data_IF_230845521801
#
_entry.id   IF_230845521801
#
_cell.length_a   1.000
_cell.length_b   1.000
_cell.length_c   1.000
_cell.angle_alpha   90.00
_cell.angle_beta   90.00
_cell.angle_gamma   90.00
#
_symmetry.space_group_name_H-M   'P 1'
#
loop_
_entity.id
_entity.type
_entity.pdbx_description
1 polymer ?
#
# COMPACT_ATOMS: atom_id res chain seq x y z
N UNK A 1 -12.93 1.51 9.20
CA UNK A 1 -12.02 1.36 7.87
C UNK A 1 -11.54 0.12 8.01
N UNK A 2 -12.03 -0.90 7.14
CA UNK A 2 -11.26 -2.30 7.39
C UNK A 2 -9.79 -2.50 7.02
N UNK A 3 -9.26 -1.51 6.40
CA UNK A 3 -7.60 -1.14 6.04
C UNK A 3 -7.00 0.06 6.29
N UNK A 4 -6.06 -0.21 7.02
CA UNK A 4 -5.17 0.79 7.46
C UNK A 4 -3.66 0.79 7.10
N UNK A 5 -3.12 1.97 6.81
CA UNK A 5 -1.66 2.23 5.65
C UNK A 5 -0.93 3.08 6.30
N UNK A 6 0.12 2.44 6.54
CA UNK A 6 1.09 2.75 7.39
C UNK A 6 2.38 2.91 6.78
N UNK A 7 3.83 4.02 6.94
CA UNK A 7 4.86 3.75 7.18
C UNK A 7 5.74 3.06 7.42
N UNK A 8 6.45 2.03 6.71
CA UNK A 8 7.24 1.06 7.58
C UNK A 8 8.64 1.17 6.26
N UNK A 9 9.51 1.26 7.88
CA UNK A 9 11.26 0.80 7.20
C UNK A 9 11.61 -0.47 6.71
N UNK A 10 12.00 -0.57 5.71
CA UNK A 10 12.49 -1.95 5.84
C UNK A 10 13.98 -1.81 5.63
N UNK A 11 14.66 -2.62 7.05
CA UNK A 11 16.16 -2.20 7.36
C UNK A 11 16.90 -3.79 6.20
N UNK A 12 16.51 -4.06 5.86
CA UNK A 12 16.94 -5.34 5.07
C UNK A 12 17.27 -4.16 3.16
N UNK A 13 16.28 -4.14 3.14
CA UNK A 13 17.05 -3.48 1.60
C UNK A 13 17.05 -1.65 1.60
N UNK A 14 17.07 -0.95 2.96
CA UNK A 14 17.33 0.27 3.55
C UNK A 14 16.62 1.19 2.38
N UNK A 15 14.77 1.00 2.83
CA UNK A 15 14.23 2.09 1.71
C UNK A 15 12.76 1.94 2.72
N UNK A 16 12.35 3.10 2.94
CA UNK A 16 10.64 2.96 3.47
C UNK A 16 9.62 2.70 2.40
N UNK A 17 8.88 1.99 3.02
CA UNK A 17 7.79 1.31 2.19
C UNK A 17 6.17 1.59 2.84
N UNK A 18 5.28 1.53 2.23
CA UNK A 18 3.97 1.47 2.39
C UNK A 18 3.39 -0.15 3.02
N UNK A 19 2.82 -0.34 4.16
CA UNK A 19 2.91 -1.51 4.23
C UNK A 19 0.56 -0.84 4.59
N UNK A 20 0.10 -1.73 3.59
CA UNK A 20 -1.36 -1.94 4.40
C UNK A 20 -1.37 -2.78 4.99
N UNK A 21 -2.58 -3.30 5.99
CA UNK A 21 -2.85 -4.07 6.78
C UNK A 21 -4.70 -4.02 6.90
N UNK A 22 -5.33 -5.57 6.58
CA UNK A 22 -6.78 -5.49 6.65
C UNK A 22 -6.85 -6.96 7.55
N UNK A 23 -7.95 -6.55 8.54
CA UNK A 23 -8.25 -7.74 9.29
C UNK A 23 -9.28 -8.47 8.36
N UNK A 24 -8.95 -9.74 8.18
CA UNK A 24 -9.79 -10.51 7.62
C UNK A 24 -10.90 -11.36 8.08
N UNK A 25 -10.96 -10.99 9.24
CA UNK A 25 -11.96 -12.25 9.95
C UNK A 25 -13.22 -10.68 9.92
N UNK A 26 -13.10 -9.55 10.29
CA UNK A 26 -13.84 -8.40 9.95
C UNK A 26 -14.26 -8.43 8.65
N UNK A 27 -14.06 -8.90 7.72
CA UNK A 27 -14.87 -8.74 6.33
C UNK A 27 -15.48 -9.71 6.16
N UNK A 28 -16.89 -9.23 5.35
CA UNK A 28 -17.79 -10.20 5.12
C UNK A 28 -17.75 -10.45 4.11
N UNK A 29 -17.03 -9.53 2.78
CA UNK A 29 -17.21 -9.88 1.24
C UNK A 29 -15.52 -10.51 1.14
N UNK A 30 -15.44 -11.58 1.46
CA UNK A 30 -13.70 -12.22 1.20
C UNK A 30 -13.41 -12.38 -0.33
N UNK A 31 -14.64 -12.42 -1.02
CA UNK A 31 -14.30 -13.09 -2.40
C UNK A 31 -13.76 -11.56 -3.35
N UNK A 32 -14.57 -10.46 -3.04
CA UNK A 32 -13.99 -8.99 -3.54
C UNK A 32 -12.70 -8.67 -3.00
N UNK A 33 -12.10 -8.95 -1.78
CA UNK A 33 -10.85 -8.71 -1.61
C UNK A 33 -9.80 -9.69 -2.09
N UNK A 34 -10.44 -11.16 -2.65
CA UNK A 34 -9.53 -11.79 -3.26
C UNK A 34 -9.31 -11.72 -4.94
N UNK A 35 -10.25 -10.88 -5.45
CA UNK A 35 -10.31 -10.42 -6.48
C UNK A 35 -9.51 -9.16 -6.51
N UNK A 36 -9.80 -8.22 -5.99
CA UNK A 36 -9.04 -6.85 -5.39
C UNK A 36 -7.51 -7.49 -5.22
N UNK A 37 -7.04 -7.96 -4.71
CA UNK A 37 -5.46 -8.30 -4.28
C UNK A 37 -4.92 -8.87 -5.99
N UNK A 38 -5.91 -9.77 -6.46
CA UNK A 38 -5.24 -10.60 -7.59
C UNK A 38 -5.10 -9.32 -9.08
N UNK A 39 -6.10 -8.24 -8.92
CA UNK A 39 -5.80 -7.03 -9.70
C UNK A 39 -4.79 -6.24 -9.28
N UNK A 40 -4.63 -6.02 -8.23
CA UNK A 40 -3.49 -4.96 -7.80
C UNK A 40 -2.23 -5.79 -8.10
N UNK A 41 -2.11 -6.97 -7.73
CA UNK A 41 -0.81 -7.91 -8.42
C UNK A 41 -1.01 -7.42 -9.79
N UNK A 42 -1.54 -7.91 -10.70
CA UNK A 42 -1.37 -7.69 -12.14
C UNK A 42 -1.18 -6.63 -12.74
N UNK A 43 -1.58 -5.81 -11.99
CA UNK A 43 -1.23 -3.77 -12.32
C UNK A 43 0.15 -3.78 -12.21
N UNK A 44 0.86 -3.91 -10.76
CA UNK A 44 2.09 -4.09 -10.26
C UNK A 44 3.33 -4.74 -11.05
N UNK A 45 2.36 -5.99 -11.86
CA UNK A 45 3.16 -6.83 -12.72
C UNK A 45 3.92 -5.78 -14.19
N UNK A 46 2.79 -5.28 -14.15
CA UNK A 46 2.96 -3.58 -15.64
C UNK A 46 3.73 -3.33 -15.32
N UNK A 47 3.89 -2.48 -14.11
CA UNK A 47 4.99 -1.26 -13.55
C UNK A 47 6.39 -2.26 -13.66
N UNK A 48 6.52 -3.24 -13.08
CA UNK A 48 8.04 -4.28 -12.62
C UNK A 48 8.39 -4.30 -14.20
N UNK A 49 7.49 -5.02 -15.04
CA UNK A 49 7.67 -5.36 -16.47
C UNK A 49 8.24 -4.29 -17.41
N UNK A 50 8.12 -2.67 -16.48
CA UNK A 50 8.33 -1.52 -17.51
C UNK A 50 7.14 -1.33 -18.60
N UNK A 51 6.04 -1.93 -18.73
CA UNK A 51 4.94 -1.90 -19.65
C UNK A 51 4.18 -0.52 -19.10
N UNK A 52 3.54 -0.17 -17.97
CA UNK A 52 3.36 0.82 -17.74
C UNK A 52 3.47 1.34 -16.52
N UNK A 53 4.57 2.32 -15.82
CA UNK A 53 5.10 2.71 -14.97
C UNK A 53 3.85 3.12 -14.01
N UNK A 54 2.90 3.87 -14.39
CA UNK A 54 1.55 4.47 -13.53
C UNK A 54 1.06 3.43 -12.66
N UNK A 55 1.43 2.29 -12.17
CA UNK A 55 0.80 1.24 -11.48
C UNK A 55 2.17 1.12 -9.98
N UNK A 56 1.12 1.42 -8.32
CA UNK A 56 2.16 1.29 -7.62
C UNK A 56 2.34 -0.40 -7.40
N UNK A 57 3.69 -0.33 -7.63
CA UNK A 57 4.54 -1.73 -7.22
C UNK A 57 4.08 -2.11 -5.70
N UNK A 58 3.31 -3.51 -5.88
CA UNK A 58 3.26 -4.40 -4.79
C UNK A 58 4.71 -5.21 -4.70
N UNK A 59 4.99 -5.26 -3.50
CA UNK A 59 6.77 -5.92 -3.41
C UNK A 59 6.26 -7.41 -2.60
N UNK A 60 5.08 -7.72 -2.33
CA UNK A 60 4.78 -8.33 -1.78
C UNK A 60 3.25 -8.57 -0.52
N UNK A 61 2.93 -10.18 -0.03
CA UNK A 61 1.68 -10.07 0.54
C UNK A 61 1.70 -10.93 1.18
N UNK A 62 1.38 -10.88 2.76
CA UNK A 62 1.72 -12.26 3.73
C UNK A 62 0.67 -12.29 4.82
N UNK A 63 0.48 -13.00 5.61
CA UNK A 63 -0.58 -12.74 6.75
C UNK A 63 -0.33 -13.32 7.80
N UNK A 64 -0.63 -12.97 8.94
CA UNK A 64 0.03 -12.97 10.25
C UNK A 64 -1.30 -12.90 11.10
N UNK A 65 -1.54 -13.55 12.43
CA UNK A 65 -2.43 -13.64 13.26
C UNK A 65 -2.82 -12.73 14.15
N UNK A 66 -1.52 -11.35 14.16
CA UNK A 66 -1.29 -10.40 14.86
C UNK A 66 -1.95 -9.09 13.86
N UNK A 67 -2.45 -8.33 14.84
CA UNK A 67 -2.54 -6.76 14.25
C UNK A 67 -1.29 -6.07 14.46
N UNK A 68 -0.84 -4.93 13.76
CA UNK A 68 0.49 -3.77 13.92
C UNK A 68 0.73 -4.50 15.36
N UNK A 69 2.40 -3.97 15.34
CA UNK A 69 2.69 -3.69 16.65
C UNK A 69 3.02 -2.21 16.79
N UNK A 70 1.86 -1.74 17.85
CA UNK A 70 2.10 -0.44 18.24
C UNK A 70 3.34 0.46 18.60
N UNK A 71 4.20 -0.06 18.98
CA UNK A 71 5.67 0.01 19.47
C UNK A 71 6.25 0.18 18.51
N UNK A 72 6.14 -0.32 17.50
CA UNK A 72 7.83 -0.29 15.97
C UNK A 72 7.37 0.74 14.74
N UNK A 73 5.36 0.59 14.50
CA UNK A 73 5.35 1.25 13.38
C UNK A 73 4.70 2.52 13.59
N UNK A 74 4.51 3.32 13.05
CA UNK A 74 3.69 4.91 13.20
C UNK A 74 2.25 4.43 13.63
N UNK A 75 1.36 5.48 14.20
CA UNK A 75 -0.16 5.80 14.08
C UNK A 75 -0.43 6.81 13.26
N UNK A 76 -1.89 7.37 13.40
CA UNK A 76 -2.36 7.86 12.48
C UNK A 76 -1.97 9.14 12.76
N UNK A 77 -2.27 9.54 14.01
CA UNK A 77 -1.25 10.56 14.76
C UNK A 77 0.38 11.25 14.41
N UNK A 78 1.29 10.01 13.91
CA UNK A 78 2.25 9.82 13.69
C UNK A 78 2.80 9.32 13.00
N UNK A 79 2.98 9.42 11.77
CA UNK A 79 3.25 8.55 10.59
C UNK A 79 4.58 8.02 10.35
N UNK A 80 5.10 8.31 11.45
CA UNK A 80 6.47 8.36 11.02
C UNK A 80 7.02 6.66 11.99
N UNK A 81 8.27 5.61 11.30
CA UNK A 81 8.31 4.50 11.91
C UNK A 81 8.91 4.84 13.60
N UNK A 82 8.36 3.94 14.19
CA UNK A 82 8.67 4.29 15.91
C UNK A 82 10.07 3.49 16.27
N UNK A 83 10.45 2.25 15.35
CA UNK A 83 11.28 1.50 15.62
C UNK A 83 12.66 1.90 15.48
N UNK A 84 13.12 3.27 15.22
CA UNK A 84 14.88 3.39 14.75
C UNK A 84 15.71 3.02 15.63
N UNK A 85 15.47 2.71 16.62
CA UNK A 85 16.77 1.48 17.35
C UNK A 85 16.76 0.53 17.00
N UNK A 86 17.55 -0.06 16.16
CA UNK A 86 17.35 -1.78 16.06
C UNK A 86 18.91 -2.09 17.02
N UNK A 87 18.36 -2.06 18.50
CA UNK A 87 19.33 -3.26 19.15
C UNK A 87 19.88 -4.39 18.22
N UNK A 88 21.03 -4.36 17.97
CA UNK A 88 22.01 -4.91 17.51
C UNK A 88 22.22 -6.50 18.39
N UNK A 89 22.77 -6.17 19.55
CA UNK A 89 22.70 -6.85 20.69
C UNK A 89 21.56 -7.78 21.01
N UNK A 90 20.28 -7.39 20.89
CA UNK A 90 19.32 -8.56 21.24
C UNK A 90 19.29 -9.41 20.26
N UNK A 91 19.66 -10.76 20.91
CA UNK A 91 19.74 -12.13 20.69
C UNK A 91 17.73 -12.12 19.73
N UNK A 92 17.60 -12.05 18.94
CA UNK A 92 16.68 -12.68 18.42
C UNK A 92 16.54 -13.99 18.33
N UNK A 93 15.49 -13.96 19.49
CA UNK A 93 14.92 -15.18 19.87
C UNK A 93 14.21 -16.04 18.69
N UNK A 94 14.88 -17.44 18.75
CA UNK A 94 14.55 -18.49 17.78
C UNK A 94 13.14 -18.24 17.80
N UNK A 95 12.61 -18.33 16.34
CA UNK A 95 10.84 -18.27 16.36
C UNK A 95 10.25 -19.30 17.38
N UNK A 96 9.46 -19.41 18.19
CA UNK A 96 9.22 -20.17 19.05
C UNK A 96 7.87 -20.86 18.37
N UNK A 97 8.15 -22.12 18.19
CA UNK A 97 6.59 -22.93 18.00
C UNK A 97 5.18 -22.30 18.65
N UNK A 98 4.43 -21.85 18.04
CA UNK A 98 2.70 -21.53 18.32
C UNK A 98 2.50 -22.08 19.49
N UNK A 99 2.45 -21.58 20.32
CA UNK A 99 1.56 -22.49 21.77
C UNK A 99 -0.14 -22.89 21.81
N UNK A 100 -0.55 -21.63 20.96
CA UNK A 100 -1.76 -21.78 20.53
C UNK A 100 -2.37 -21.04 19.45
N UNK A 101 -3.55 -21.57 18.52
CA UNK A 101 -4.16 -20.56 17.44
C UNK A 101 -4.29 -19.25 18.47
N UNK A 102 -3.94 -18.57 17.48
CA UNK A 102 -3.76 -16.94 17.57
C UNK A 102 -5.81 -16.75 16.58
N UNK A 103 -6.32 -15.95 16.83
CA UNK A 103 -7.84 -15.77 16.90
C UNK A 103 -8.15 -15.21 15.91
N UNK A 104 -6.64 -14.13 15.56
CA UNK A 104 -6.92 -12.64 14.17
C UNK A 104 -6.06 -13.67 13.58
N UNK A 105 -6.67 -12.93 11.86
CA UNK A 105 -6.20 -12.88 10.64
C UNK A 105 -5.86 -12.10 9.74
N UNK A 106 -4.76 -11.61 10.10
CA UNK A 106 -4.41 -10.12 9.56
C UNK A 106 -3.39 -10.21 8.12
N UNK A 107 -3.96 -9.59 7.21
CA UNK A 107 -3.28 -9.83 5.36
C UNK A 107 -2.85 -8.33 5.61
N UNK A 108 -1.74 -8.61 5.35
CA UNK A 108 -0.57 -7.67 4.87
C UNK A 108 0.22 -7.38 3.35
N UNK A 109 -0.39 -6.48 3.17
CA UNK A 109 0.21 -5.72 1.90
C UNK A 109 1.45 -4.67 1.56
N UNK A 110 2.60 -5.36 1.23
CA UNK A 110 3.77 -4.31 1.01
C UNK A 110 3.77 -3.70 0.01
N UNK A 111 4.00 -2.59 -0.48
CA UNK A 111 4.08 -1.65 -1.88
C UNK A 111 5.09 -0.96 -1.39
N UNK A 112 5.40 -0.42 -2.47
CA UNK A 112 6.09 0.98 -2.74
C UNK A 112 5.45 2.02 -1.60
N UNK A 113 6.87 3.15 -1.33
CA UNK A 113 5.84 4.08 -0.43
C UNK A 113 6.06 5.63 -1.63
N UNK A 114 4.34 6.11 -2.56
CA UNK A 114 4.26 7.32 -2.60
C UNK A 114 4.42 7.99 -1.85
N UNK A 115 5.84 9.19 -1.37
CA UNK A 115 5.81 10.56 -0.70
C UNK A 115 5.08 10.96 -0.29
N UNK A 116 4.37 11.61 -1.53
CA UNK A 116 3.45 12.42 -1.68
C UNK A 116 1.89 12.58 -1.09
N UNK A 117 1.73 11.13 -0.27
CA UNK A 117 0.27 10.96 -0.56
C UNK A 117 -0.26 10.61 -1.37
N UNK A 118 -1.60 10.57 -1.48
CA UNK A 118 -2.52 10.10 -2.54
C UNK A 118 -2.36 11.92 -3.17
N UNK A 119 -3.24 11.92 -4.31
CA UNK A 119 -3.52 12.83 -5.21
C UNK A 119 -4.74 14.05 -4.47
N UNK A 120 -5.32 13.58 -3.80
CA UNK A 120 -6.63 15.01 -2.63
C UNK A 120 -5.72 15.56 -1.60
N UNK A 121 -5.26 14.28 -1.12
CA UNK A 121 -3.87 14.79 0.16
C UNK A 121 -2.75 15.91 -1.02
N UNK A 122 -2.29 15.62 -1.59
CA UNK A 122 -1.56 16.77 -2.72
C UNK A 122 -2.10 17.99 -2.96
N UNK A 123 -3.51 17.70 -3.41
CA UNK A 123 -4.09 18.90 -3.85
C UNK A 123 -4.55 19.87 -3.06
N UNK A 124 -4.80 19.15 -1.28
CA UNK A 124 -4.98 20.34 -0.61
C UNK A 124 -3.84 21.33 0.17
N UNK A 125 -2.44 20.79 0.00
CA UNK A 125 -1.45 20.96 0.17
C UNK A 125 -1.35 22.45 -1.00
N UNK A 126 -1.35 22.58 -2.21
CA UNK A 126 -1.22 23.43 -2.53
C UNK A 126 -1.74 24.55 -2.91
N UNK A 127 -0.97 25.72 -2.90
CA UNK A 127 -2.04 27.17 -2.90
C UNK A 127 -3.00 27.40 -3.68
N UNK A 128 -4.05 27.67 -2.80
CA UNK A 128 -5.44 27.86 -3.38
C UNK A 128 -6.16 26.66 -4.05
N UNK A 129 -5.79 25.74 -2.90
CA UNK A 129 -6.28 23.99 -3.64
C UNK A 129 -6.28 23.98 -5.09
N UNK A 130 -5.23 24.42 -6.08
CA UNK A 130 -5.12 24.27 -7.22
C UNK A 130 -3.97 23.93 -7.85
N UNK A 131 -4.22 23.19 -8.56
CA UNK A 131 -2.89 22.72 -9.40
C UNK A 131 -2.38 23.75 -10.59
N UNK A 132 -0.89 23.62 -10.70
CA UNK A 132 -0.45 24.35 -11.93
C UNK A 132 -0.77 23.70 -13.40
N UNK A 133 -1.24 23.95 -14.33
CA UNK A 133 -1.63 23.32 -15.03
C UNK A 133 -1.22 22.32 -15.88
N UNK A 134 0.39 22.81 -15.54
CA UNK A 134 0.88 21.35 -16.35
C UNK A 134 1.06 20.56 -15.81
N UNK A 135 1.09 20.65 -14.05
CA UNK A 135 0.75 19.48 -13.56
C UNK A 135 -0.54 18.62 -13.67
N UNK A 136 -1.77 19.49 -13.75
CA UNK A 136 -2.96 19.15 -14.14
C UNK A 136 -2.93 17.78 -15.22
N UNK A 137 -2.47 18.81 -16.17
CA UNK A 137 -2.56 17.93 -17.40
C UNK A 137 -1.75 16.59 -17.71
N UNK A 138 -0.39 16.84 -17.02
CA UNK A 138 0.08 15.47 -16.95
C UNK A 138 0.22 14.48 -16.35
N UNK A 139 -0.49 14.53 -14.92
CA UNK A 139 -1.04 13.40 -14.24
C UNK A 139 -2.18 12.79 -14.86
N UNK A 140 -3.26 13.82 -15.67
CA UNK A 140 -4.60 13.65 -16.37
C UNK A 140 -3.88 12.71 -17.64
N UNK A 141 -3.01 13.10 -18.16
CA UNK A 141 -2.26 12.16 -19.20
C UNK A 141 -1.90 10.60 -18.34
N UNK A 142 -1.13 10.56 -17.52
CA UNK A 142 -0.63 9.27 -16.50
C UNK A 142 -1.48 8.32 -15.80
N UNK A 143 -3.02 8.92 -15.86
CA UNK A 143 -4.23 8.30 -15.47
C UNK A 143 -4.84 7.72 -16.21
N UNK A 144 -4.99 9.09 -17.51
CA UNK A 144 -5.84 7.82 -18.90
C UNK A 144 -4.94 7.17 -19.61
N UNK A 145 -3.37 7.26 -19.17
CA UNK A 145 -2.59 5.84 -19.84
C UNK A 145 -2.48 4.58 -19.12
N UNK A 146 -3.04 4.98 -17.61
CA UNK A 146 -2.90 3.65 -16.92
C UNK A 146 -4.32 3.01 -17.22
N UNK A 147 -4.91 3.69 -16.98
CA UNK A 147 -6.44 3.22 -17.98
C UNK A 147 -6.72 2.69 -19.04
N UNK A 148 -6.03 3.22 -19.52
CA UNK A 148 -6.02 2.25 -21.20
C UNK A 148 -5.49 0.86 -21.03
N UNK A 149 -4.07 1.44 -20.66
CA UNK A 149 -2.89 -0.09 -20.56
C UNK A 149 -3.31 -1.24 -19.65
N UNK A 150 -4.14 -0.97 -18.59
CA UNK A 150 -5.41 -1.83 -17.70
C UNK A 150 -6.00 -2.53 -18.90
N UNK A 151 -6.91 -1.83 -19.34
CA UNK A 151 -8.07 -2.10 -20.43
C UNK A 151 -7.20 -3.04 -21.22
N UNK A 152 -6.57 -2.58 -22.22
CA UNK A 152 -5.65 -3.07 -23.10
C UNK A 152 -5.29 -4.50 -22.91
N UNK A 153 -4.22 -4.65 -21.70
CA UNK A 153 -3.33 -5.88 -21.40
C UNK A 153 -5.00 -6.74 -20.27
N UNK A 154 -5.57 -6.79 -19.87
CA UNK A 154 -6.49 -7.35 -18.97
C UNK A 154 -7.94 -7.31 -19.11
N UNK A 155 -8.29 -6.16 -19.96
CA UNK A 155 -9.63 -5.95 -20.33
C UNK A 155 -10.37 -5.76 -18.65
N UNK A 156 -9.66 -4.88 -18.29
CA UNK A 156 -9.82 -4.36 -16.60
C UNK A 156 -10.83 -2.84 -16.88
N UNK A 157 -11.49 -2.53 -16.08
CA UNK A 157 -12.52 -1.14 -16.01
C UNK A 157 -12.31 -1.36 -14.50
N UNK A 158 -12.05 0.30 -14.12
CA UNK A 158 -12.43 1.01 -13.18
C UNK A 158 -13.23 1.77 -13.20
N UNK A 159 -14.65 1.50 -12.59
CA UNK A 159 -15.49 2.07 -12.33
C UNK A 159 -16.03 3.53 -11.36
N UNK A 160 -14.65 3.36 -10.39
CA UNK A 160 -15.12 4.28 -9.43
C UNK A 160 -13.57 4.96 -9.18
N UNK A 161 -12.97 6.04 -9.89
CA UNK A 161 -11.66 7.14 -10.28
C UNK A 161 -12.17 8.08 -9.57
N UNK A 162 -11.38 7.94 -8.05
CA UNK A 162 -11.53 9.39 -6.89
C UNK A 162 -9.85 9.69 -7.01
N UNK A 163 -9.76 10.73 -6.84
CA UNK A 163 -8.44 11.14 -6.55
C UNK A 163 -7.46 10.36 -5.28
N UNK A 164 -8.44 10.04 -4.43
CA UNK A 164 -7.97 9.00 -3.12
C UNK A 164 -7.31 7.85 -4.16
N UNK A 165 -7.51 7.03 -5.34
CA UNK A 165 -6.65 6.15 -6.15
C UNK A 165 -5.70 6.41 -6.50
N UNK A 166 -5.29 7.69 -6.81
CA UNK A 166 -3.80 8.57 -7.12
C UNK A 166 -3.00 9.07 -6.33
N UNK A 167 -1.66 8.30 -6.36
CA UNK A 167 -0.54 8.18 -5.66
C UNK A 167 0.51 9.15 -6.40
#
# INVERSE_FOLDING_TARGET
>A
AFKRVFKVHNNTVGADEAMSVMDVDAITDKKTIAAELVVSAMLSSMARRAICPNFVIMRGVFTLPYDVPVSHWGSETNKRPKGAQYNKNKRLARPRQPKEAFPGRYQFIRMELCSEGDFEEFLKRQESQCLHRMVARTSLFQVAFALHAAADRYSLKHYDIKLLNVF
#
